data_IF_741681401944
#
_entry.id   IF_741681401944
#
_cell.length_a   1.000
_cell.length_b   1.000
_cell.length_c   1.000
_cell.angle_alpha   90.00
_cell.angle_beta   90.00
_cell.angle_gamma   90.00
#
_symmetry.space_group_name_H-M   'P 1'
#
loop_
_entity.id
_entity.type
_entity.pdbx_description
1 polymer ?
#
# COMPACT_ATOMS: atom_id res chain seq x y z
N UNK A 1 -0.89 9.47 -3.86
CA UNK A 1 0.13 8.64 -3.25
C UNK A 1 1.41 9.32 -3.23
N UNK A 2 2.03 9.80 -4.12
CA UNK A 2 3.10 10.76 -3.40
C UNK A 2 2.98 12.32 -4.23
N UNK A 3 3.76 12.98 -3.60
CA UNK A 3 4.09 14.26 -3.58
C UNK A 3 5.32 14.66 -4.71
N UNK A 4 4.80 15.19 -5.45
CA UNK A 4 6.58 15.84 -6.53
C UNK A 4 7.06 17.00 -6.24
N UNK A 5 7.65 17.46 -5.33
CA UNK A 5 8.91 19.24 -5.10
C UNK A 5 8.92 19.24 -6.40
N UNK A 6 8.66 20.70 -6.74
CA UNK A 6 9.61 21.69 -7.56
C UNK A 6 10.87 21.61 -7.61
N UNK A 7 11.06 21.72 -5.99
CA UNK A 7 12.14 22.83 -5.56
C UNK A 7 13.08 21.31 -4.41
N UNK A 8 14.44 21.28 -4.58
CA UNK A 8 15.20 20.83 -4.01
C UNK A 8 15.41 21.39 -2.11
N UNK A 9 15.41 20.21 -1.19
CA UNK A 9 15.58 20.85 0.09
C UNK A 9 17.27 21.36 0.39
N UNK A 10 17.34 21.58 1.49
CA UNK A 10 18.53 22.43 2.20
C UNK A 10 19.95 21.74 1.42
N UNK A 11 19.77 20.50 1.82
CA UNK A 11 20.60 19.21 1.72
C UNK A 11 20.58 18.98 0.07
N UNK A 12 20.08 19.48 -0.93
CA UNK A 12 19.97 19.09 -2.10
C UNK A 12 19.46 17.92 -3.00
N UNK A 13 18.44 17.89 -2.06
CA UNK A 13 17.62 16.34 -2.48
C UNK A 13 16.19 16.58 -2.72
N UNK A 14 15.35 15.87 -3.27
CA UNK A 14 14.07 16.35 -3.65
C UNK A 14 13.27 15.34 -2.59
N UNK A 15 12.39 15.98 -1.31
CA UNK A 15 11.72 14.84 -0.29
C UNK A 15 10.31 14.97 -0.82
N UNK A 16 10.24 13.59 -0.95
CA UNK A 16 9.10 13.26 -1.68
C UNK A 16 7.41 12.82 -0.42
N UNK A 17 6.63 13.42 0.04
CA UNK A 17 5.64 12.62 1.04
C UNK A 17 4.76 11.80 0.49
N UNK A 18 4.74 10.45 1.00
CA UNK A 18 4.05 9.32 0.55
C UNK A 18 2.68 9.63 1.25
N UNK A 19 0.96 9.71 0.25
CA UNK A 19 0.40 10.07 1.15
C UNK A 19 -0.35 8.00 0.98
N UNK A 20 -0.05 7.26 2.21
CA UNK A 20 -0.56 5.91 2.16
C UNK A 20 -1.40 5.66 2.44
N UNK A 21 -2.51 6.45 3.24
CA UNK A 21 -4.18 6.48 3.14
C UNK A 21 -4.51 5.76 1.54
N UNK A 22 -4.25 6.96 0.69
CA UNK A 22 -4.84 7.00 -0.46
C UNK A 22 -4.11 5.68 -1.38
N UNK A 23 -2.83 5.62 -1.04
CA UNK A 23 -1.86 3.91 -1.66
C UNK A 23 -2.48 3.01 -0.84
N UNK A 24 -3.27 2.74 0.06
CA UNK A 24 -4.01 1.80 0.72
C UNK A 24 -5.24 1.73 0.47
N UNK A 25 -5.92 2.72 -0.10
CA UNK A 25 -7.20 2.46 -0.99
C UNK A 25 -7.35 2.28 -1.94
N UNK A 26 -6.15 2.35 -2.72
CA UNK A 26 -6.20 2.01 -4.34
C UNK A 26 -5.66 0.94 -4.22
N UNK A 27 -4.65 0.10 -3.50
CA UNK A 27 -4.13 -1.14 -3.51
C UNK A 27 -5.21 -2.17 -3.00
N UNK A 28 -5.98 -1.79 -1.61
CA UNK A 28 -7.38 -2.39 -1.19
C UNK A 28 -8.66 -2.42 -2.41
N UNK A 29 -8.37 -1.80 -3.19
CA UNK A 29 -9.80 -1.30 -4.25
C UNK A 29 -9.32 -2.84 -5.29
N UNK A 30 -7.77 -2.61 -5.59
CA UNK A 30 -7.42 -3.68 -6.65
C UNK A 30 -7.59 -4.94 -6.45
N UNK A 31 -7.12 -5.09 -4.88
CA UNK A 31 -7.19 -6.71 -4.12
C UNK A 31 -9.09 -7.51 -4.30
N UNK A 32 -9.83 -6.41 -3.80
CA UNK A 32 -10.75 -6.79 -3.76
C UNK A 32 -11.34 -7.19 -5.03
N UNK A 33 -10.53 -6.87 -6.34
CA UNK A 33 -11.45 -7.15 -7.69
C UNK A 33 -11.55 -8.50 -7.57
N UNK A 34 -12.11 -9.62 -8.68
CA UNK A 34 -12.07 -11.37 -8.86
C UNK A 34 -10.62 -11.70 -9.69
N UNK A 35 -10.14 -12.53 -9.22
CA UNK A 35 -8.64 -13.53 -9.25
C UNK A 35 -8.99 -13.02 -10.81
N UNK A 36 -7.55 -13.06 -11.29
CA UNK A 36 -7.26 -12.50 -13.03
C UNK A 36 -6.74 -14.14 -13.29
N UNK A 37 -7.98 -14.82 -14.19
CA UNK A 37 -7.40 -15.96 -14.96
C UNK A 37 -5.83 -16.29 -15.10
N UNK A 38 -5.30 -17.69 -15.01
CA UNK A 38 -4.05 -17.28 -14.73
C UNK A 38 -3.12 -16.88 -16.40
N UNK A 39 -3.75 -17.39 -17.35
CA UNK A 39 -4.13 -17.20 -18.95
C UNK A 39 -4.50 -15.99 -19.41
N UNK A 40 -4.59 -14.87 -18.64
CA UNK A 40 -5.42 -13.32 -19.08
C UNK A 40 -5.18 -13.00 -18.35
N UNK A 41 -4.97 -11.46 -19.30
CA UNK A 41 -4.30 -10.35 -18.89
C UNK A 41 -4.76 -9.41 -18.45
N UNK A 42 -4.67 -8.91 -17.11
CA UNK A 42 -5.97 -7.55 -16.75
C UNK A 42 -4.63 -6.72 -16.16
N UNK A 43 -4.96 -5.22 -16.48
CA UNK A 43 -4.26 -4.28 -15.92
C UNK A 43 -4.19 -4.04 -14.44
N UNK A 44 -3.30 -3.98 -13.96
CA UNK A 44 -3.03 -3.46 -11.98
C UNK A 44 -3.42 -4.85 -11.21
N UNK A 45 -3.07 -6.31 -12.11
CA UNK A 45 -3.52 -7.11 -11.10
C UNK A 45 -1.78 -7.61 -10.57
N UNK A 46 -1.91 -7.86 -9.22
CA UNK A 46 -0.84 -8.18 -8.34
C UNK A 46 -0.92 -9.92 -8.68
N UNK A 47 0.61 -10.13 -8.95
CA UNK A 47 1.06 -11.67 -9.29
C UNK A 47 2.29 -11.76 -8.06
N UNK A 48 1.71 -12.95 -7.21
CA UNK A 48 2.56 -13.66 -6.22
C UNK A 48 3.52 -14.30 -7.02
N UNK A 49 4.57 -14.95 -6.10
CA UNK A 49 4.87 -15.83 -6.42
C UNK A 49 4.65 -17.55 -5.99
N UNK A 50 4.76 -18.27 -6.13
CA UNK A 50 3.83 -19.95 -6.54
C UNK A 50 4.65 -20.28 -5.47
N UNK A 51 5.83 -19.85 -4.22
CA UNK A 51 6.70 -20.40 -3.49
C UNK A 51 6.58 -19.82 -1.84
N UNK A 52 6.27 -21.16 -1.35
CA UNK A 52 5.66 -20.61 0.23
C UNK A 52 7.13 -19.97 0.90
N UNK A 53 8.28 -20.45 0.41
CA UNK A 53 9.66 -19.74 0.94
C UNK A 53 9.38 -18.12 0.90
N UNK A 54 8.66 -17.81 -0.10
CA UNK A 54 8.97 -16.36 -0.49
C UNK A 54 8.00 -15.87 0.02
N UNK A 55 6.93 -16.30 -0.39
CA UNK A 55 5.50 -16.39 -0.26
C UNK A 55 4.15 -16.78 0.04
N UNK A 56 4.13 -16.68 1.74
CA UNK A 56 3.28 -17.88 2.30
C UNK A 56 1.74 -17.09 2.77
N UNK A 57 1.05 -17.89 3.30
CA UNK A 57 0.18 -17.15 4.28
C UNK A 57 0.12 -15.82 5.09
N UNK A 58 1.08 -16.14 5.52
CA UNK A 58 2.49 -15.08 6.65
C UNK A 58 2.11 -13.53 5.89
N UNK A 59 2.82 -13.58 4.90
CA UNK A 59 3.07 -12.25 3.73
C UNK A 59 1.73 -11.84 3.31
N UNK A 60 0.85 -12.52 2.81
CA UNK A 60 -0.68 -12.63 3.05
C UNK A 60 -1.51 -11.97 3.69
N UNK A 61 -1.62 -12.34 5.17
CA UNK A 61 -2.13 -12.04 6.36
C UNK A 61 -1.57 -10.27 6.54
N UNK A 62 -0.42 -10.26 6.20
CA UNK A 62 0.23 -8.81 6.46
C UNK A 62 0.14 -8.15 5.39
N UNK A 63 -0.07 -8.31 3.89
CA UNK A 63 -0.75 -7.27 3.22
C UNK A 63 -2.15 -6.85 3.28
N UNK A 64 -3.53 -7.33 3.59
CA UNK A 64 -4.07 -7.03 4.20
C UNK A 64 -4.52 -6.52 5.97
N UNK A 65 -3.47 -6.54 6.68
CA UNK A 65 -3.39 -6.48 7.94
C UNK A 65 -4.39 -5.67 8.79
N UNK A 66 -4.23 -3.91 7.72
CA UNK A 66 -5.07 -2.96 8.04
C UNK A 66 -6.62 -2.86 7.63
N UNK A 67 -7.13 -2.11 8.73
CA UNK A 67 -8.90 -1.89 8.38
C UNK A 67 -9.11 -0.85 8.50
N UNK A 68 -9.77 0.27 7.59
CA UNK A 68 -10.28 1.19 7.76
C UNK A 68 -11.44 1.21 9.20
N UNK A 69 -10.85 2.13 9.93
CA UNK A 69 -11.92 1.85 11.21
C UNK A 69 -12.36 3.51 11.66
N UNK A 70 -13.43 4.07 12.06
CA UNK A 70 -13.74 5.13 12.82
C UNK A 70 -13.01 5.04 14.00
N UNK A 71 -12.49 6.10 14.45
CA UNK A 71 -11.42 6.23 15.78
C UNK A 71 -12.06 8.18 15.67
N UNK A 72 -12.43 7.78 17.09
CA UNK A 72 -12.50 9.81 17.58
C UNK A 72 -10.81 10.33 17.88
N UNK A 73 -10.90 11.23 16.99
CA UNK A 73 -9.43 12.35 17.54
C UNK A 73 -9.92 13.94 17.44
N UNK A 74 -9.31 14.33 18.25
CA UNK A 74 -9.80 15.43 19.18
C UNK A 74 -11.37 15.58 19.06
N UNK A 75 -12.04 15.15 19.28
CA UNK A 75 -13.82 15.25 19.24
C UNK A 75 -14.29 15.22 18.28
N UNK A 76 -13.27 14.94 17.21
CA UNK A 76 -14.07 14.54 16.04
C UNK A 76 -13.82 13.51 15.44
N UNK A 77 -15.14 12.56 14.74
CA UNK A 77 -14.91 11.14 13.89
C UNK A 77 -14.23 11.21 12.93
N UNK A 78 -13.05 10.51 13.13
CA UNK A 78 -12.27 10.34 11.22
C UNK A 78 -11.55 8.83 11.18
N UNK A 79 -11.74 8.31 9.83
CA UNK A 79 -11.60 7.18 9.17
C UNK A 79 -9.50 6.92 9.29
N UNK A 80 -9.12 5.86 9.46
CA UNK A 80 -8.23 5.84 10.08
C UNK A 80 -7.55 4.47 9.98
N UNK A 81 -6.61 4.04 8.86
CA UNK A 81 -6.04 2.56 8.78
C UNK A 81 -5.66 2.07 10.35
N UNK A 82 -6.32 0.59 10.99
CA UNK A 82 -5.50 -0.14 11.82
C UNK A 82 -5.42 -1.10 11.37
N UNK A 83 -4.41 -1.95 12.33
CA UNK A 83 -3.89 -3.11 11.91
C UNK A 83 -3.83 -4.05 13.44
N UNK A 84 -4.37 -3.41 14.11
CA UNK A 84 -5.59 -3.86 14.99
C UNK A 84 -3.76 -5.09 16.14
N UNK A 85 -2.90 -4.16 16.04
CA UNK A 85 -1.61 -5.19 16.88
C UNK A 85 -1.35 -6.35 16.03
N UNK A 86 -1.38 -6.29 14.84
CA UNK A 86 -1.15 -7.51 13.64
C UNK A 86 0.28 -6.69 12.66
N UNK A 87 1.34 -8.06 12.71
CA UNK A 87 2.44 -7.11 11.79
C UNK A 87 1.28 -6.70 10.48
N UNK A 88 1.65 -5.72 9.04
CA UNK A 88 2.08 -4.92 8.22
C UNK A 88 2.61 -4.95 7.80
N UNK A 89 4.04 -5.30 7.98
CA UNK A 89 5.62 -4.50 6.79
C UNK A 89 5.45 -5.23 5.81
N UNK A 90 4.77 -6.05 4.96
CA UNK A 90 4.09 -6.25 3.79
C UNK A 90 3.50 -5.25 3.08
N UNK A 91 2.14 -4.90 3.80
CA UNK A 91 1.68 -4.00 3.66
C UNK A 91 2.43 -2.86 3.22
N UNK A 92 3.60 -2.27 3.96
CA UNK A 92 4.23 -0.66 4.07
C UNK A 92 5.22 -1.13 3.38
N UNK A 93 5.57 -2.18 2.81
CA UNK A 93 6.84 -2.33 1.70
C UNK A 93 5.69 -2.74 0.62
N UNK A 94 4.62 -2.97 -0.07
CA UNK A 94 4.17 -2.94 -0.84
C UNK A 94 3.79 -0.94 -1.32
N UNK A 95 3.19 -0.33 -0.45
CA UNK A 95 3.28 0.84 -0.41
C UNK A 95 3.80 1.66 -0.88
N UNK A 96 5.45 1.98 -0.01
CA UNK A 96 6.50 1.92 -1.00
C UNK A 96 7.01 1.49 -2.13
N UNK A 97 6.66 0.45 -2.68
CA UNK A 97 7.12 -0.41 -4.07
C UNK A 97 6.73 0.91 -5.13
N UNK A 98 4.91 0.78 -4.68
CA UNK A 98 4.06 1.68 -5.40
C UNK A 98 4.54 2.96 -5.75
N UNK A 99 4.93 3.60 -4.22
CA UNK A 99 5.47 4.99 -4.22
C UNK A 99 6.73 5.60 -5.09
N UNK A 100 7.75 4.15 -5.14
CA UNK A 100 9.16 4.09 -6.16
C UNK A 100 8.75 4.39 -7.35
N UNK A 101 7.93 3.46 -7.55
CA UNK A 101 7.58 2.77 -9.06
C UNK A 101 6.35 4.44 -9.84
N UNK A 102 6.00 5.12 -8.79
CA UNK A 102 4.99 6.46 -9.37
C UNK A 102 6.60 7.64 -9.30
N UNK A 103 7.54 7.15 -8.70
CA UNK A 103 8.57 8.13 -8.82
C UNK A 103 9.78 8.13 -10.01
N UNK A 104 9.93 6.82 -10.94
CA UNK A 104 10.75 6.13 -11.43
C UNK A 104 10.08 6.41 -13.16
N UNK A 105 8.63 6.58 -13.13
CA UNK A 105 8.11 6.91 -14.37
C UNK A 105 7.86 8.41 -14.19
#
# INVERSE_FOLDING_TARGET
VITMPKSRNQRGVFLCEIGTDTAKEMIYARLKEPPTPPDSVSPYTFRFPDNPEIFSEVEAKQLVAEELVEKVVNGKIKLLWDAKGRRNEALDCLVYAYAAYRVSV
#
